data_IF_655711961513
#
_entry.id   IF_655711961513
#
_cell.length_a   1.000
_cell.length_b   1.000
_cell.length_c   1.000
_cell.angle_alpha   90.00
_cell.angle_beta   90.00
_cell.angle_gamma   90.00
#
_symmetry.space_group_name_H-M   'P 1'
#
loop_
_entity.id
_entity.type
_entity.pdbx_description
1 polymer ?
#
# COMPACT_ATOMS: atom_id res chain seq x y z
N UNK A 1 13.44 -30.86 6.04
CA UNK A 1 13.44 -31.00 4.54
C UNK A 1 11.82 -30.77 4.40
N UNK A 2 11.09 -30.97 4.68
CA UNK A 2 9.30 -30.54 4.38
C UNK A 2 9.61 -29.05 4.77
N UNK A 3 9.70 -28.36 5.61
CA UNK A 3 9.49 -27.26 5.45
C UNK A 3 10.44 -26.30 4.50
N UNK A 4 11.80 -27.22 3.87
CA UNK A 4 12.67 -26.62 2.70
C UNK A 4 11.61 -26.39 1.90
N UNK A 5 11.02 -27.59 1.69
CA UNK A 5 10.50 -28.06 0.65
C UNK A 5 9.32 -27.08 0.38
N UNK A 6 8.75 -26.95 1.24
CA UNK A 6 7.34 -25.71 1.69
C UNK A 6 7.78 -23.88 1.28
N UNK A 7 8.85 -23.96 1.66
CA UNK A 7 9.81 -22.74 1.39
C UNK A 7 10.86 -22.78 -0.06
N UNK A 8 11.03 -23.26 -0.67
CA UNK A 8 11.35 -23.01 -2.33
C UNK A 8 9.99 -22.81 -3.34
N UNK A 9 8.70 -23.54 -2.72
CA UNK A 9 7.30 -23.36 -3.51
C UNK A 9 6.70 -22.05 -3.19
N UNK A 10 7.02 -21.44 -2.11
CA UNK A 10 6.52 -20.16 -1.82
C UNK A 10 7.51 -19.17 -1.83
N UNK A 11 8.38 -19.49 -2.57
CA UNK A 11 9.85 -18.62 -3.32
C UNK A 11 9.45 -18.81 -4.62
N UNK A 12 8.50 -19.76 -4.93
CA UNK A 12 8.30 -20.21 -6.33
C UNK A 12 9.12 -20.42 -7.31
N UNK A 13 10.64 -21.34 -6.85
CA UNK A 13 12.00 -22.02 -7.26
C UNK A 13 11.24 -22.65 -8.34
N UNK A 14 12.03 -23.09 -9.67
CA UNK A 14 11.49 -23.99 -10.39
C UNK A 14 12.10 -25.46 -10.34
N UNK A 15 11.19 -26.38 -10.47
CA UNK A 15 11.09 -27.97 -10.60
C UNK A 15 12.51 -28.77 -9.97
N UNK A 16 13.67 -28.17 -10.46
CA UNK A 16 15.31 -28.54 -10.73
C UNK A 16 15.80 -28.22 -9.41
N UNK A 17 15.60 -26.83 -8.38
CA UNK A 17 16.15 -26.59 -7.11
C UNK A 17 14.47 -27.83 -6.19
N UNK A 18 13.80 -28.09 -6.76
CA UNK A 18 13.19 -28.85 -6.01
C UNK A 18 13.33 -30.06 -6.04
N UNK A 19 13.78 -30.72 -7.39
CA UNK A 19 14.54 -32.02 -7.61
C UNK A 19 15.79 -32.19 -7.09
N UNK A 20 17.04 -31.03 -6.99
CA UNK A 20 18.11 -31.37 -5.95
C UNK A 20 17.53 -31.52 -4.50
N UNK A 21 16.92 -30.87 -3.86
CA UNK A 21 17.05 -30.80 -2.71
C UNK A 21 16.02 -32.35 -2.13
N UNK A 22 15.37 -32.97 -2.59
CA UNK A 22 15.47 -34.29 -3.08
C UNK A 22 16.96 -35.45 -3.12
N UNK A 23 17.22 -34.80 -4.47
CA UNK A 23 18.62 -35.97 -3.94
C UNK A 23 19.75 -35.69 -3.31
N UNK A 24 19.48 -34.54 -2.96
CA UNK A 24 20.13 -33.95 -1.29
C UNK A 24 20.23 -34.72 -0.41
N UNK A 25 18.61 -35.24 0.00
CA UNK A 25 17.68 -35.86 0.90
C UNK A 25 18.40 -37.34 0.65
N UNK A 26 18.46 -37.87 -0.16
CA UNK A 26 18.78 -39.34 -0.58
C UNK A 26 20.55 -39.58 -0.53
N UNK A 27 21.23 -38.63 -0.72
CA UNK A 27 22.15 -38.30 -0.25
C UNK A 27 22.94 -38.45 1.11
N UNK A 28 21.87 -37.88 2.11
CA UNK A 28 22.15 -38.26 3.47
C UNK A 28 21.37 -39.64 3.79
N UNK A 29 20.99 -40.47 3.25
CA UNK A 29 20.15 -41.70 3.76
C UNK A 29 18.79 -40.91 3.85
N UNK A 30 18.03 -39.91 3.99
CA UNK A 30 16.65 -39.61 3.81
C UNK A 30 15.90 -39.62 2.89
N UNK A 31 14.82 -41.01 3.18
CA UNK A 31 13.88 -41.18 2.02
C UNK A 31 12.98 -40.34 1.67
N UNK A 32 12.57 -39.60 1.10
CA UNK A 32 10.94 -38.49 1.43
C UNK A 32 9.66 -39.07 1.38
N UNK A 33 9.64 -38.84 2.90
CA UNK A 33 8.07 -39.37 3.36
C UNK A 33 6.69 -39.24 2.39
N UNK A 34 5.83 -39.58 2.88
CA UNK A 34 4.46 -38.85 2.04
C UNK A 34 4.25 -37.26 2.27
N UNK A 35 4.53 -36.96 3.13
CA UNK A 35 4.62 -35.35 3.53
C UNK A 35 5.25 -34.41 2.20
N UNK A 36 6.31 -34.59 2.20
CA UNK A 36 7.15 -34.20 1.12
C UNK A 36 6.72 -34.20 -0.15
N UNK A 37 6.44 -35.29 -0.43
CA UNK A 37 5.63 -35.70 -1.83
C UNK A 37 4.64 -35.13 -1.90
N UNK A 38 3.85 -34.78 -1.12
CA UNK A 38 2.68 -34.24 -0.99
C UNK A 38 2.52 -33.01 -0.94
N UNK A 39 3.72 -32.32 -0.78
CA UNK A 39 3.84 -30.90 -0.44
C UNK A 39 4.94 -30.72 -1.92
N UNK A 40 5.21 -31.46 -2.65
CA UNK A 40 6.09 -30.86 -3.77
C UNK A 40 4.52 -30.93 -5.00
N UNK A 41 3.51 -31.88 -4.83
CA UNK A 41 2.95 -32.09 -5.81
C UNK A 41 1.36 -31.39 -5.59
N UNK A 42 1.45 -30.26 -4.59
CA UNK A 42 0.78 -29.13 -4.41
C UNK A 42 -0.15 -28.38 -5.94
N UNK A 43 -0.69 -28.56 -5.65
CA UNK A 43 -1.44 -27.46 -7.34
C UNK A 43 -1.26 -26.14 -7.25
N UNK A 44 -1.35 -25.57 -8.13
CA UNK A 44 -0.49 -24.24 -8.33
C UNK A 44 -1.61 -22.89 -7.41
N UNK A 45 -3.07 -23.53 -7.22
CA UNK A 45 -4.09 -22.35 -6.70
C UNK A 45 -3.90 -22.98 -4.91
N UNK A 46 -2.76 -23.40 -4.82
CA UNK A 46 -2.46 -23.85 -3.15
C UNK A 46 -1.30 -23.67 -2.74
N UNK A 47 -0.23 -22.94 -3.84
CA UNK A 47 0.76 -22.40 -3.76
C UNK A 47 0.50 -20.79 -3.77
N UNK A 48 -0.31 -20.51 -4.50
CA UNK A 48 -0.77 -18.79 -4.57
C UNK A 48 -1.16 -18.39 -3.30
N UNK A 49 -2.56 -19.45 -2.68
CA UNK A 49 -2.47 -18.91 -1.22
C UNK A 49 -1.69 -19.39 -0.52
N UNK A 50 -1.09 -20.09 -0.27
CA UNK A 50 0.50 -20.00 0.90
C UNK A 50 1.26 -19.08 0.31
N UNK A 51 2.08 -18.40 -0.65
CA UNK A 51 2.43 -17.10 -1.58
C UNK A 51 1.57 -16.16 -0.56
N UNK A 52 0.30 -15.87 -0.96
CA UNK A 52 -0.55 -14.90 -0.34
C UNK A 52 -0.46 -14.89 1.14
N UNK A 53 -0.78 -15.51 1.84
CA UNK A 53 -0.80 -15.96 3.68
C UNK A 53 0.87 -15.55 3.95
N UNK A 54 1.95 -16.36 2.98
CA UNK A 54 3.12 -15.49 3.82
C UNK A 54 3.74 -13.95 3.30
N UNK A 55 3.46 -13.84 2.47
CA UNK A 55 3.64 -11.82 2.20
C UNK A 55 2.83 -11.48 3.28
N UNK A 56 1.61 -11.56 3.43
CA UNK A 56 0.73 -11.14 4.49
C UNK A 56 1.30 -11.15 5.80
N UNK A 57 1.78 -11.69 5.87
CA UNK A 57 2.47 -11.83 7.60
C UNK A 57 3.33 -11.46 7.55
N UNK A 58 4.63 -11.09 6.38
CA UNK A 58 5.68 -10.74 6.60
C UNK A 58 5.38 -9.38 6.85
N UNK A 59 4.43 -8.81 5.95
CA UNK A 59 4.39 -7.55 5.56
C UNK A 59 3.43 -6.91 6.78
N UNK A 60 2.71 -7.75 7.69
CA UNK A 60 1.63 -7.09 8.96
C UNK A 60 2.61 -6.62 9.91
N UNK A 61 4.27 -7.27 10.48
CA UNK A 61 4.93 -7.25 11.35
C UNK A 61 5.75 -5.43 10.94
N UNK A 62 5.40 -4.80 9.97
CA UNK A 62 5.75 -3.75 9.47
C UNK A 62 7.98 -3.46 9.93
N UNK A 63 8.07 -4.64 10.40
CA UNK A 63 10.00 -4.64 10.51
C UNK A 63 10.69 -4.25 9.07
N UNK A 64 11.83 -3.75 9.34
CA UNK A 64 12.96 -3.93 8.11
C UNK A 64 13.36 -5.06 8.01
N UNK A 65 13.53 -5.53 8.34
CA UNK A 65 14.19 -7.37 8.44
C UNK A 65 12.47 -7.81 7.43
N UNK A 66 11.34 -7.75 7.98
CA UNK A 66 10.09 -8.65 7.31
C UNK A 66 10.13 -7.94 5.92
N UNK A 67 9.66 -6.75 5.88
CA UNK A 67 9.57 -5.70 4.71
C UNK A 67 10.47 -6.52 3.69
N UNK A 68 12.21 -6.44 3.86
CA UNK A 68 13.01 -7.01 2.71
C UNK A 68 13.27 -8.64 2.31
N UNK A 69 12.20 -9.24 3.68
CA UNK A 69 11.93 -10.92 3.56
C UNK A 69 10.71 -10.92 2.60
N UNK A 70 10.04 -10.32 2.74
CA UNK A 70 8.67 -10.37 1.75
C UNK A 70 8.87 -9.45 0.04
N UNK A 71 9.90 -8.35 0.16
CA UNK A 71 10.71 -8.12 -1.14
C UNK A 71 11.22 -9.08 -1.65
N UNK A 72 12.25 -9.81 -0.75
CA UNK A 72 12.84 -10.82 -1.43
C UNK A 72 11.98 -12.25 -2.02
N UNK A 73 11.05 -12.48 -1.52
CA UNK A 73 9.76 -13.53 -2.20
C UNK A 73 9.09 -13.02 -3.56
N UNK A 74 9.01 -11.76 -3.46
CA UNK A 74 7.84 -11.05 -4.48
C UNK A 74 8.77 -11.12 -5.43
N UNK A 75 9.97 -10.48 -5.27
CA UNK A 75 11.22 -10.44 -5.99
C UNK A 75 11.44 -11.94 -7.35
N UNK A 76 11.85 -12.86 -6.33
CA UNK A 76 12.12 -13.79 -6.79
C UNK A 76 10.38 -15.10 -7.80
N UNK A 77 9.55 -14.50 -7.21
CA UNK A 77 7.86 -14.64 -7.94
C UNK A 77 7.61 -14.10 -9.01
N UNK A 78 8.12 -12.94 -9.30
CA UNK A 78 8.42 -11.51 -10.60
C UNK A 78 9.01 -11.76 -11.62
N UNK A 79 10.10 -12.68 -10.84
CA UNK A 79 11.66 -12.87 -12.07
C UNK A 79 10.92 -14.31 -12.56
N UNK A 80 10.29 -14.76 -11.93
CA UNK A 80 9.78 -16.06 -12.36
C UNK A 80 8.50 -16.07 -13.42
N UNK A 81 7.47 -15.16 -13.76
CA UNK A 81 6.32 -14.83 -14.13
C UNK A 81 5.15 -15.37 -12.42
N UNK A 82 5.75 -15.92 -11.74
CA UNK A 82 4.83 -16.65 -10.67
C UNK A 82 4.46 -15.43 -10.08
N UNK A 83 4.62 -14.08 -9.64
CA UNK A 83 3.70 -12.99 -9.09
C UNK A 83 2.65 -12.69 -9.64
N UNK A 84 1.56 -13.27 -8.84
CA UNK A 84 -0.02 -12.53 -9.35
C UNK A 84 -0.83 -11.29 -9.23
N UNK A 85 -2.00 -10.62 -9.58
CA UNK A 85 -2.46 -9.87 -8.85
C UNK A 85 -2.85 -9.33 -7.93
N UNK A 86 -3.10 -10.48 -7.47
CA UNK A 86 -3.19 -10.32 -5.48
C UNK A 86 -1.51 -10.18 -4.42
N UNK A 87 -0.61 -10.78 -5.14
CA UNK A 87 0.28 -10.42 -4.45
C UNK A 87 1.09 -9.28 -4.73
N UNK A 88 0.89 -8.68 -6.31
CA UNK A 88 1.22 -7.39 -6.86
C UNK A 88 0.55 -6.23 -5.94
N UNK A 89 -0.75 -6.65 -5.51
CA UNK A 89 -1.68 -4.97 -4.76
C UNK A 89 -1.22 -5.86 -3.14
N UNK A 90 -0.95 -6.58 -2.93
CA UNK A 90 -0.29 -6.86 -1.45
C UNK A 90 0.62 -6.02 -1.29
N UNK A 91 1.64 -6.07 -2.18
CA UNK A 91 2.82 -5.27 -2.39
C UNK A 91 2.70 -3.97 -2.13
N UNK A 92 1.67 -3.32 -3.31
CA UNK A 92 1.31 -2.02 -3.93
C UNK A 92 0.97 -0.94 -2.58
N UNK A 93 -0.09 -2.38 -1.49
CA UNK A 93 -0.50 -1.97 -0.36
C UNK A 93 0.41 -1.54 1.04
N UNK A 94 1.10 -2.60 1.13
CA UNK A 94 1.36 -2.60 2.52
C UNK A 94 3.23 -2.87 1.95
N UNK A 95 3.91 -3.48 0.89
CA UNK A 95 5.21 -2.98 0.76
C UNK A 95 5.92 -1.82 0.18
N UNK A 96 5.43 -1.37 -0.20
CA UNK A 96 5.65 0.32 -0.60
C UNK A 96 4.99 1.16 0.92
N UNK A 97 6.27 1.88 1.17
CA UNK A 97 6.32 3.34 1.96
C UNK A 97 5.60 4.28 1.46
N UNK A 98 5.39 4.21 -0.02
CA UNK A 98 5.04 5.89 -0.36
C UNK A 98 4.93 5.50 -2.32
N UNK A 99 3.86 6.58 -3.15
CA UNK A 99 3.82 6.66 -3.87
C UNK A 99 4.80 6.34 -5.12
N UNK A 100 5.98 7.19 -4.94
CA UNK A 100 7.77 6.61 -5.67
C UNK A 100 7.69 5.07 -5.50
N UNK A 101 7.90 4.57 -4.56
CA UNK A 101 8.38 3.31 -4.52
C UNK A 101 6.49 2.25 -5.22
N UNK A 102 5.36 2.70 -5.30
CA UNK A 102 4.33 1.97 -5.71
C UNK A 102 4.33 2.17 -7.34
N UNK A 103 4.87 3.62 -7.66
CA UNK A 103 5.47 3.56 -9.24
C UNK A 103 6.29 2.72 -9.57
N UNK A 104 7.74 3.10 -9.15
CA UNK A 104 8.43 1.72 -9.51
C UNK A 104 7.87 0.19 -9.39
N UNK A 105 7.34 0.14 -8.22
CA UNK A 105 6.73 -1.23 -8.60
C UNK A 105 5.57 -2.04 -9.65
N UNK A 106 4.88 -1.13 -9.99
CA UNK A 106 4.15 -0.64 -11.28
C UNK A 106 4.88 -0.83 -12.82
N UNK A 107 6.01 0.11 -12.69
CA UNK A 107 7.15 -0.40 -13.72
C UNK A 107 7.89 -1.04 -13.83
N UNK A 108 8.35 -2.31 -12.44
CA UNK A 108 9.24 -3.39 -12.96
C UNK A 108 7.56 -4.26 -13.03
N UNK A 109 6.16 -4.28 -12.92
CA UNK A 109 5.45 -5.81 -13.07
C UNK A 109 5.07 -5.53 -14.27
N UNK A 110 5.08 -4.02 -15.08
CA UNK A 110 4.99 -3.95 -16.50
C UNK A 110 6.16 -4.67 -17.23
N UNK A 111 7.64 -4.55 -17.14
CA UNK A 111 8.55 -5.14 -17.27
C UNK A 111 8.68 -6.12 -17.12
N UNK A 112 7.79 -6.90 -16.55
CA UNK A 112 8.24 -8.20 -16.42
C UNK A 112 6.93 -8.79 -17.24
N UNK A 113 6.32 -8.05 -17.76
CA UNK A 113 4.97 -8.58 -18.67
C UNK A 113 3.80 -8.63 -18.25
N UNK A 114 3.77 -9.03 -16.69
CA UNK A 114 2.16 -9.35 -15.93
C UNK A 114 1.40 -7.72 -16.02
N UNK A 115 0.43 -8.17 -15.67
CA UNK A 115 -1.16 -7.35 -15.28
C UNK A 115 -1.13 -6.84 -14.07
N UNK A 116 -0.75 -5.11 -13.70
CA UNK A 116 -1.83 -5.04 -12.88
C UNK A 116 -2.94 -5.73 -12.64
N UNK A 117 -3.36 -5.90 -11.60
CA UNK A 117 -5.03 -6.26 -11.50
C UNK A 117 -5.57 -4.81 -11.63
N UNK A 118 -6.98 -4.85 -11.58
CA UNK A 118 -8.04 -3.61 -11.43
C UNK A 118 -7.61 -3.31 -10.00
N UNK A 119 -8.29 -4.16 -8.51
CA UNK A 119 -8.07 -3.94 -7.48
C UNK A 119 -7.07 -2.86 -6.83
N UNK A 120 -5.81 -3.25 -7.38
CA UNK A 120 -4.34 -3.07 -7.17
C UNK A 120 -3.99 -1.72 -7.80
N UNK A 121 -4.87 -1.18 -9.08
CA UNK A 121 -4.80 -0.07 -9.93
C UNK A 121 -5.87 0.92 -9.27
N UNK A 122 -6.38 0.89 -8.48
CA UNK A 122 -7.91 1.42 -8.11
C UNK A 122 -7.12 1.72 -6.82
N UNK A 123 -6.25 0.89 -5.95
CA UNK A 123 -5.72 1.16 -4.71
C UNK A 123 -4.24 2.54 -5.05
N UNK A 124 -3.55 2.16 -5.87
CA UNK A 124 -2.94 2.93 -6.16
C UNK A 124 -3.44 4.29 -6.95
N UNK A 125 -4.46 4.54 -7.85
CA UNK A 125 -4.68 5.64 -8.52
C UNK A 125 -5.80 6.66 -7.59
N UNK A 126 -6.51 6.06 -6.48
CA UNK A 126 -6.53 6.75 -5.51
C UNK A 126 -5.81 7.08 -4.34
N UNK A 127 -4.15 6.45 -3.56
CA UNK A 127 -3.37 7.35 -3.18
C UNK A 127 -2.77 8.61 -4.41
N UNK A 128 -2.63 8.24 -5.66
CA UNK A 128 -1.61 9.57 -6.15
C UNK A 128 -2.90 10.52 -6.91
N UNK A 129 -4.37 10.35 -6.53
CA UNK A 129 -5.29 11.45 -6.10
C UNK A 129 -5.07 11.77 -4.68
N UNK A 130 -4.93 11.57 -3.64
CA UNK A 130 -4.54 11.98 -2.30
C UNK A 130 -3.53 13.19 -2.57
N UNK A 131 -2.56 12.42 -3.20
CA UNK A 131 -1.73 12.95 -2.36
C UNK A 131 -1.10 14.62 -3.67
N UNK A 132 -2.38 14.05 -4.67
CA UNK A 132 -2.03 15.20 -5.36
C UNK A 132 -1.94 15.48 -7.05
N UNK A 133 -1.61 14.26 -7.48
CA UNK A 133 -1.22 14.33 -9.00
C UNK A 133 -1.98 14.40 -9.77
N UNK A 134 -2.25 15.18 -10.77
CA UNK A 134 -2.94 15.32 -11.74
C UNK A 134 -3.66 14.38 -12.83
N UNK A 135 -4.81 14.93 -13.04
CA UNK A 135 -5.74 13.88 -13.57
C UNK A 135 -5.18 13.58 -14.91
N UNK A 136 -4.13 14.61 -15.33
CA UNK A 136 -3.53 14.28 -17.10
C UNK A 136 -2.43 13.17 -16.62
N UNK A 137 -1.50 13.41 -15.77
CA UNK A 137 -0.92 12.32 -15.22
C UNK A 137 -1.24 10.64 -15.19
N UNK A 138 -2.71 10.71 -14.25
CA UNK A 138 -3.13 9.57 -13.90
C UNK A 138 -3.84 8.84 -15.04
N UNK A 139 -4.12 9.86 -16.17
CA UNK A 139 -4.51 9.12 -17.34
C UNK A 139 -3.73 8.66 -18.35
N UNK A 140 -2.51 9.10 -17.84
CA UNK A 140 -1.03 8.33 -18.93
C UNK A 140 -0.83 7.11 -18.21
N UNK A 141 -0.71 7.24 -16.68
CA UNK A 141 -0.44 6.13 -16.00
C UNK A 141 -1.10 4.81 -16.07
N UNK A 142 -2.88 5.09 -16.53
CA UNK A 142 -3.72 4.37 -16.43
C UNK A 142 -3.46 3.83 -18.14
N UNK A 143 -2.98 4.48 -19.00
CA UNK A 143 -2.96 3.93 -20.27
C UNK A 143 -1.98 3.18 -20.58
N UNK A 144 -0.66 3.48 -19.88
CA UNK A 144 0.54 2.44 -19.70
C UNK A 144 -0.03 0.91 -19.15
N UNK A 145 -0.81 0.99 -17.82
CA UNK A 145 -1.35 -0.38 -17.63
C UNK A 145 -2.40 -0.90 -18.14
N UNK A 146 -3.27 -0.19 -19.17
CA UNK A 146 -3.82 -1.04 -20.35
C UNK A 146 -3.51 -1.59 -21.23
N UNK A 147 -1.68 -0.84 -21.65
CA UNK A 147 -1.16 -1.47 -23.04
C UNK A 147 -0.41 -2.70 -21.97
N UNK A 148 -0.29 -2.67 -20.57
CA UNK A 148 -0.04 -3.82 -20.34
C UNK A 148 -1.23 -4.58 -19.42
N UNK A 149 -2.04 -4.79 -20.47
CA UNK A 149 -3.12 -6.18 -19.99
C UNK A 149 -4.25 -5.57 -19.04
N UNK A 150 -4.24 -4.11 -18.46
CA UNK A 150 -5.30 -3.98 -17.62
C UNK A 150 -6.44 -3.56 -18.24
N UNK A 151 -7.80 -4.68 -17.47
CA UNK A 151 -9.34 -3.97 -17.77
C UNK A 151 -9.31 -2.93 -16.64
N UNK A 152 -9.52 -1.84 -17.07
CA UNK A 152 -10.35 -0.62 -15.69
C UNK A 152 -11.38 -1.16 -15.78
N UNK A 153 -12.07 -0.92 -14.45
CA UNK A 153 -13.59 -1.29 -13.92
C UNK A 153 -14.17 0.62 -13.90
N UNK A 154 -15.02 0.54 -14.22
CA UNK A 154 -16.06 2.05 -13.93
C UNK A 154 -16.18 2.43 -12.79
N UNK A 155 -15.31 1.68 -12.08
CA UNK A 155 -14.67 2.32 -10.75
C UNK A 155 -13.73 3.37 -10.68
N UNK A 156 -12.56 2.41 -11.71
CA UNK A 156 -10.90 3.25 -11.80
C UNK A 156 -11.44 4.52 -12.71
N UNK A 157 -11.90 4.86 -13.46
CA UNK A 157 -12.52 5.63 -14.60
C UNK A 157 -13.61 6.56 -13.92
N UNK A 158 -14.19 6.19 -12.99
CA UNK A 158 -15.09 7.41 -11.97
C UNK A 158 -14.14 8.14 -10.96
N UNK A 159 -12.73 7.20 -10.58
CA UNK A 159 -11.89 8.25 -10.06
C UNK A 159 -11.12 9.43 -10.67
N UNK A 160 -10.72 9.00 -11.67
CA UNK A 160 -10.16 10.31 -12.77
C UNK A 160 -11.90 11.11 -13.12
N UNK A 161 -12.78 10.99 -12.91
CA UNK A 161 -13.49 12.22 -12.73
C UNK A 161 -13.79 13.31 -11.84
N UNK A 162 -13.70 12.76 -10.63
CA UNK A 162 -13.51 13.13 -9.57
C UNK A 162 -13.12 14.81 -9.47
N UNK A 163 -14.08 15.85 -9.07
CA UNK A 163 -14.01 17.03 -9.31
C UNK A 163 -12.70 17.82 -7.81
N UNK A 164 -11.66 18.43 -7.74
CA UNK A 164 -11.19 19.03 -6.83
C UNK A 164 -11.82 19.52 -5.59
N UNK A 165 -13.01 19.70 -5.30
CA UNK A 165 -13.83 19.84 -4.43
C UNK A 165 -14.11 18.22 -3.93
N UNK A 166 -14.54 17.07 -4.25
CA UNK A 166 -14.53 16.49 -3.91
C UNK A 166 -12.86 15.44 -3.45
N UNK A 167 -12.31 16.00 -4.14
CA UNK A 167 -10.45 15.29 -3.94
C UNK A 167 -9.98 16.26 -2.88
N UNK A 168 -10.19 17.25 -2.29
CA UNK A 168 -9.77 18.09 -1.13
C UNK A 168 -10.78 17.64 0.11
N UNK A 169 -12.50 17.13 -0.10
CA UNK A 169 -12.79 16.20 1.03
C UNK A 169 -12.06 15.13 1.41
N UNK A 170 -11.72 14.40 0.01
CA UNK A 170 -11.16 12.83 0.27
C UNK A 170 -10.06 13.14 0.97
N UNK A 171 -8.75 13.94 0.74
CA UNK A 171 -7.68 14.46 0.99
C UNK A 171 -7.51 14.27 2.89
N UNK A 172 -8.38 15.80 2.88
CA UNK A 172 -9.06 16.15 4.40
C UNK A 172 -9.16 15.00 5.19
N UNK A 173 -10.14 13.96 4.57
CA UNK A 173 -10.45 12.95 5.79
C UNK A 173 -9.66 11.88 5.47
N UNK A 174 -8.62 11.67 4.64
CA UNK A 174 -7.47 10.43 4.86
C UNK A 174 -6.76 11.61 5.99
N UNK A 175 -5.96 12.29 5.78
CA UNK A 175 -4.82 13.17 6.55
C UNK A 175 -5.50 13.36 8.23
N UNK A 176 -6.78 13.33 8.33
CA UNK A 176 -7.49 13.20 9.54
C UNK A 176 -7.32 11.81 10.29
N UNK A 177 -7.49 11.11 9.38
CA UNK A 177 -7.81 9.56 9.69
C UNK A 177 -6.13 9.07 9.82
N UNK A 178 -5.34 9.54 9.25
CA UNK A 178 -3.98 9.28 9.36
C UNK A 178 -3.36 9.92 10.47
N UNK A 179 -3.71 11.04 10.92
CA UNK A 179 -2.74 11.57 11.91
C UNK A 179 -3.43 11.14 13.23
N UNK A 180 -4.33 10.59 13.47
CA UNK A 180 -5.19 10.10 14.47
C UNK A 180 -4.60 8.56 14.59
N UNK A 181 -4.15 8.20 13.74
CA UNK A 181 -3.70 6.34 13.48
C UNK A 181 -2.22 6.14 13.56
N UNK A 182 -1.55 6.76 12.02
CA UNK A 182 -0.43 6.91 11.98
C UNK A 182 0.63 8.33 11.30
N UNK A 183 0.76 8.94 12.91
CA UNK A 183 1.27 10.05 12.43
C UNK A 183 2.70 10.33 11.17
N UNK A 184 2.95 9.39 11.19
CA UNK A 184 4.09 9.13 9.78
C UNK A 184 3.65 9.42 8.73
N UNK A 185 2.56 8.79 8.19
CA UNK A 185 2.03 8.61 7.37
C UNK A 185 1.18 10.16 6.73
N UNK A 186 0.68 10.18 7.70
CA UNK A 186 -0.10 11.60 7.61
C UNK A 186 0.96 12.62 7.24
N UNK A 187 2.31 12.88 7.72
CA UNK A 187 3.16 14.12 7.31
C UNK A 187 3.67 13.30 5.94
N UNK A 188 3.72 12.41 5.44
CA UNK A 188 4.22 11.81 4.04
C UNK A 188 3.34 12.79 2.96
N UNK A 189 2.15 11.86 3.79
CA UNK A 189 0.80 12.29 2.76
C UNK A 189 0.24 13.96 2.36
N UNK A 190 0.61 14.71 3.58
CA UNK A 190 0.79 16.20 3.94
C UNK A 190 1.99 16.88 3.00
N UNK A 191 3.10 16.30 3.15
CA UNK A 191 4.37 16.56 1.88
C UNK A 191 3.94 16.39 0.76
N UNK A 192 3.73 14.86 0.39
CA UNK A 192 3.51 14.66 -1.29
C UNK A 192 2.48 15.83 -1.26
N UNK A 193 1.68 16.55 -0.42
CA UNK A 193 0.07 17.47 -0.99
C UNK A 193 0.71 18.91 -1.07
N UNK A 194 1.90 18.88 -0.70
CA UNK A 194 2.65 20.05 -0.64
C UNK A 194 3.39 20.16 -1.73
N UNK A 195 4.45 19.13 -2.07
CA UNK A 195 4.94 18.85 -3.94
C UNK A 195 3.80 18.80 -4.90
N UNK A 196 2.38 19.05 -4.69
CA UNK A 196 1.80 18.78 -5.38
C UNK A 196 1.13 20.08 -5.42
N UNK A 197 1.27 21.06 -4.62
CA UNK A 197 0.46 22.41 -4.14
C UNK A 197 -0.74 21.91 -3.68
N UNK A 198 -1.21 20.74 -3.77
CA UNK A 198 -3.03 20.31 -3.04
C UNK A 198 -3.08 20.74 -1.56
N UNK A 199 -2.23 20.88 -0.57
CA UNK A 199 -2.04 21.43 0.58
C UNK A 199 -2.54 22.74 0.69
N UNK A 200 -3.31 23.22 1.80
CA UNK A 200 -4.12 23.96 1.82
C UNK A 200 -3.92 24.38 3.48
N UNK A 201 -3.98 25.71 4.13
CA UNK A 201 -4.12 26.42 5.27
C UNK A 201 -5.00 25.16 6.08
N UNK A 202 -6.27 24.61 5.44
CA UNK A 202 -6.95 23.94 6.62
C UNK A 202 -6.52 22.30 6.71
N UNK A 203 -5.73 21.73 5.96
CA UNK A 203 -5.02 21.07 6.03
C UNK A 203 -3.34 20.64 7.10
N UNK A 204 -2.86 21.93 7.21
CA UNK A 204 -1.95 22.17 8.54
C UNK A 204 -2.71 22.29 9.83
N UNK A 205 -3.83 23.07 9.76
CA UNK A 205 -4.89 23.22 10.85
C UNK A 205 -5.22 21.87 11.77
N UNK A 206 -5.72 20.73 10.59
CA UNK A 206 -5.94 19.47 10.98
C UNK A 206 -5.07 18.70 11.22
N UNK A 207 -3.59 18.89 11.22
CA UNK A 207 -2.41 18.33 11.84
C UNK A 207 -1.62 18.74 13.19
N UNK A 208 -2.00 20.14 13.35
CA UNK A 208 -1.91 20.37 14.64
C UNK A 208 -2.68 20.22 15.52
N UNK A 209 -4.23 20.22 14.96
CA UNK A 209 -5.44 19.71 15.86
C UNK A 209 -5.52 18.30 16.55
N UNK A 210 -4.85 17.46 16.13
CA UNK A 210 -4.44 15.84 16.39
C UNK A 210 -3.61 16.07 17.79
N UNK A 211 -3.70 16.91 18.12
CA UNK A 211 -2.45 16.84 19.42
C UNK A 211 -2.00 15.72 19.72
N UNK A 212 -1.20 15.44 18.51
CA UNK A 212 -0.27 14.32 18.56
C UNK A 212 1.13 14.98 18.47
N UNK A 213 1.71 16.36 17.78
CA UNK A 213 2.60 16.64 17.18
C UNK A 213 3.75 17.44 18.62
N UNK A 214 4.83 16.90 18.11
CA UNK A 214 5.74 17.70 19.73
C UNK A 214 5.88 19.35 19.08
N UNK A 215 6.44 19.69 19.45
CA UNK A 215 6.35 21.29 19.98
C UNK A 215 7.74 21.59 18.68
N UNK A 216 8.90 20.67 18.71
CA UNK A 216 9.45 20.75 17.18
C UNK A 216 8.97 20.37 16.15
N UNK A 217 8.29 19.62 16.12
CA UNK A 217 7.50 18.94 14.66
C UNK A 217 6.26 19.40 14.21
N UNK A 218 5.73 20.59 15.62
CA UNK A 218 5.14 21.35 14.76
C UNK A 218 5.51 22.92 13.71
N UNK A 219 6.68 23.47 14.80
CA UNK A 219 7.81 23.97 14.32
C UNK A 219 8.30 23.48 12.62
N UNK A 220 8.60 22.34 12.72
CA UNK A 220 8.99 22.10 11.56
C UNK A 220 7.93 21.51 10.39
N UNK A 221 6.86 21.25 10.82
CA UNK A 221 5.65 21.39 9.78
C UNK A 221 4.93 22.86 9.24
N UNK A 222 5.10 23.52 10.17
CA UNK A 222 4.78 25.30 9.79
C UNK A 222 5.90 25.69 8.86
N UNK A 223 6.96 25.58 9.61
CA UNK A 223 8.19 25.92 8.59
C UNK A 223 8.23 24.95 7.06
N UNK A 224 7.88 23.62 7.01
CA UNK A 224 7.63 23.10 5.59
C UNK A 224 6.88 23.99 5.02
N UNK A 225 5.61 23.94 5.47
CA UNK A 225 4.34 24.16 4.96
C UNK A 225 3.96 26.01 4.44
N UNK A 226 5.19 27.08 5.19
CA UNK A 226 5.70 28.29 5.16
C UNK A 226 6.61 28.12 3.65
N UNK A 227 7.64 27.31 3.37
CA UNK A 227 8.81 27.47 2.63
C UNK A 227 8.09 26.85 1.23
N UNK A 228 7.24 25.45 1.54
CA UNK A 228 7.25 24.96 0.20
C UNK A 228 5.97 25.47 -0.54
N UNK A 229 4.73 26.30 0.76
CA UNK A 229 3.86 26.41 -0.50
C UNK A 229 3.10 27.94 0.40
N UNK A 230 4.37 28.93 1.11
CA UNK A 230 3.58 30.25 1.50
C UNK A 230 2.44 29.94 2.65
N UNK A 231 2.02 29.07 3.19
CA UNK A 231 1.32 28.64 3.62
C UNK A 231 1.36 28.86 5.28
N UNK A 232 0.48 30.45 5.40
CA UNK A 232 0.68 30.83 7.08
C UNK A 232 -0.07 30.56 8.40
N UNK A 233 -0.08 29.89 9.26
CA UNK A 233 -0.86 29.49 10.38
C UNK A 233 -0.86 30.67 11.71
N UNK A 234 -0.94 31.66 12.07
CA UNK A 234 -1.31 32.32 13.41
C UNK A 234 -1.63 30.96 14.43
N UNK A 235 -0.80 31.84 15.52
CA UNK A 235 -0.73 30.67 17.05
C UNK A 235 -2.21 30.64 17.14
N UNK A 236 -3.11 31.50 17.09
CA UNK A 236 -4.21 31.92 17.57
C UNK A 236 -5.34 31.01 17.11
N UNK A 237 -5.62 29.93 15.86
CA UNK A 237 -6.34 29.55 14.49
C UNK A 237 -7.05 28.03 15.36
N UNK A 238 -6.29 27.74 16.67
CA UNK A 238 -7.19 26.60 17.59
C UNK A 238 -8.20 26.69 18.32
N UNK A 239 -9.48 26.72 17.89
CA UNK A 239 -10.89 27.40 17.62
C UNK A 239 -11.82 26.03 17.79
N UNK A 240 -12.65 26.19 18.94
CA UNK A 240 -13.89 24.93 18.59
C UNK A 240 -14.27 24.79 17.78
N UNK A 241 -14.14 25.30 17.13
CA UNK A 241 -14.95 24.69 15.52
C UNK A 241 -14.01 23.80 15.14
N UNK A 242 -12.76 24.36 14.48
CA UNK A 242 -12.02 23.22 14.20
C UNK A 242 -11.86 21.99 14.95
N UNK A 243 -11.86 22.20 15.90
CA UNK A 243 -11.60 20.57 16.73
C UNK A 243 -13.27 19.90 16.05
N UNK A 244 -14.47 20.36 16.33
CA UNK A 244 -15.45 19.57 15.63
C UNK A 244 -15.78 19.05 14.30
N UNK A 245 -14.59 19.98 13.34
CA UNK A 245 -14.30 19.33 12.05
C UNK A 245 -13.62 18.23 12.01
N UNK A 246 -12.74 18.27 12.50
CA UNK A 246 -11.63 16.94 13.01
C UNK A 246 -12.67 16.01 13.30
N UNK A 247 -13.56 15.93 14.28
CA UNK A 247 -14.62 15.00 15.33
C UNK A 247 -15.26 14.65 13.99
N UNK A 248 -16.44 15.15 13.37
CA UNK A 248 -17.00 14.94 12.03
C UNK A 248 -15.97 14.40 10.77
N UNK A 249 -14.75 14.70 10.41
CA UNK A 249 -14.34 13.87 9.33
C UNK A 249 -13.89 13.06 9.81
N UNK A 250 -13.30 12.64 11.38
CA UNK A 250 -13.12 11.22 11.97
C UNK A 250 -14.41 9.83 11.96
N UNK A 251 -15.26 10.69 12.15
CA UNK A 251 -16.70 9.87 12.79
C UNK A 251 -17.78 9.33 11.27
N UNK A 252 -17.73 10.56 10.22
CA UNK A 252 -18.22 10.80 9.09
C UNK A 252 -18.29 9.77 8.05
N UNK A 253 -17.20 8.54 8.49
CA UNK A 253 -16.16 7.46 7.80
C UNK A 253 -16.36 6.11 8.10
N UNK A 254 -16.39 6.18 9.28
CA UNK A 254 -16.66 4.64 10.31
C UNK A 254 -17.63 4.26 10.06
N UNK A 255 -18.35 2.70 9.38
CA UNK A 255 -19.56 2.33 9.95
C UNK A 255 -19.76 2.60 11.41
N UNK A 256 -21.06 3.28 11.59
CA UNK A 256 -21.39 3.46 12.89
C UNK A 256 -21.43 2.13 13.64
N UNK A 257 -20.59 1.63 14.66
CA UNK A 257 -21.27 0.20 15.66
C UNK A 257 -22.01 0.51 15.61
N UNK A 258 -23.41 -0.57 15.26
CA UNK A 258 -24.16 -0.61 15.78
C UNK A 258 -24.25 -1.12 17.24
N UNK A 259 -24.68 -0.33 18.13
CA UNK A 259 -24.61 -0.47 19.36
C UNK A 259 -25.92 -0.96 20.05
N UNK A 260 -25.76 -2.23 20.62
CA UNK A 260 -27.43 -2.77 20.03
C UNK A 260 -28.39 -1.85 21.11
N UNK A 261 -29.60 -1.86 20.58
CA UNK A 261 -30.56 -1.11 20.77
C UNK A 261 -31.38 -1.34 22.12
N UNK A 262 -31.44 -0.85 23.33
CA UNK A 262 -31.40 -1.08 24.47
C UNK A 262 -33.11 -0.99 24.30
N UNK A 263 -33.65 -2.25 24.64
CA UNK A 263 -35.06 -2.55 24.65
C UNK A 263 -35.05 -2.15 26.52
#
# INVERSE_FOLDING_TARGET
YTVMMVQLQIEGRPDEELDALLHEMRGLGIEPDARVREVRALPEANLARMRTTELRELLKGKTKSRTAAAWAIFDGLLARGKADSVLIGLMLVHGCSDATEQGRLVLRVQRSGLAVGPDAAQAFITQLQLEGVSATHLRSLLDGMRAHGLRPTRKIEALLERTEAQLHEARSAQLARLAHLNRRQAMLLFEAMLNHGKATRFHVVLLLASGKLSSFAEKKLLAMAKEKAGIEVEDSVYTKDVLRIVERLLYAGLPRPLLPSTA
#
